data_IF_709992002158
#
_entry.id   IF_709992002158
#
_cell.length_a   1.000
_cell.length_b   1.000
_cell.length_c   1.000
_cell.angle_alpha   90.00
_cell.angle_beta   90.00
_cell.angle_gamma   90.00
#
_symmetry.space_group_name_H-M   'P 1'
#
loop_
_entity.id
_entity.type
_entity.pdbx_description
1 polymer ?
#
# COMPACT_ATOMS: atom_id res chain seq x y z
N UNK A 1 -5.96 -10.20 -7.17
CA UNK A 1 -4.68 -9.14 -8.22
C UNK A 1 -4.25 -8.30 -7.89
N UNK A 2 -3.67 -7.31 -8.22
CA UNK A 2 -2.79 -6.49 -7.06
C UNK A 2 -1.98 -5.55 -7.13
N UNK A 3 -0.91 -4.44 -6.73
CA UNK A 3 0.14 -4.08 -6.95
C UNK A 3 0.88 -3.68 -5.93
N UNK A 4 2.28 -3.94 -5.72
CA UNK A 4 3.14 -3.75 -4.80
C UNK A 4 4.62 -2.90 -5.17
N UNK A 5 5.08 -2.64 -3.91
CA UNK A 5 6.08 -1.82 -3.62
C UNK A 5 6.46 -2.32 -2.75
N UNK A 6 7.99 -2.16 -2.53
CA UNK A 6 9.09 -2.12 -1.52
C UNK A 6 9.46 -1.49 -0.44
N UNK A 7 9.56 -1.00 0.40
CA UNK A 7 10.11 0.14 1.28
C UNK A 7 10.90 -0.27 2.48
N UNK A 8 11.84 -0.17 2.98
CA UNK A 8 11.89 -0.13 4.75
C UNK A 8 11.79 -1.23 5.14
N UNK A 9 12.35 -2.28 4.26
CA UNK A 9 12.16 -4.10 5.09
C UNK A 9 10.78 -4.10 4.83
N UNK A 10 9.76 -3.61 4.44
CA UNK A 10 8.17 -4.00 4.31
C UNK A 10 7.93 -3.77 2.61
N UNK A 11 7.05 -4.74 2.63
CA UNK A 11 6.28 -4.44 0.71
C UNK A 11 5.03 -4.36 1.47
N UNK A 12 4.30 -3.54 0.52
CA UNK A 12 3.16 -2.36 0.87
C UNK A 12 2.44 -2.96 -0.38
N UNK A 13 1.87 -4.28 0.12
CA UNK A 13 0.46 -4.77 -1.16
C UNK A 13 -0.85 -4.37 -1.25
N UNK A 14 -1.10 -3.61 -2.41
CA UNK A 14 -2.36 -2.91 -2.48
C UNK A 14 -3.18 -3.69 -3.60
N UNK A 15 -4.27 -4.52 -3.05
CA UNK A 15 -5.53 -5.27 -3.75
C UNK A 15 -5.94 -4.53 -4.86
N UNK A 16 -6.33 -4.96 -6.19
CA UNK A 16 -7.11 -4.21 -7.23
C UNK A 16 -8.42 -3.81 -6.67
N UNK A 17 -8.89 -4.26 -5.41
CA UNK A 17 -9.96 -4.18 -4.82
C UNK A 17 -10.04 -3.13 -3.47
N UNK A 18 -9.00 -2.52 -3.56
CA UNK A 18 -8.55 -1.44 -2.73
C UNK A 18 -8.02 -1.33 -1.31
N UNK A 19 -8.23 -2.44 -0.80
CA UNK A 19 -7.33 -2.89 0.28
C UNK A 19 -6.06 -2.68 0.30
N UNK A 20 -5.10 -2.28 1.24
CA UNK A 20 -3.62 -2.25 1.24
C UNK A 20 -3.18 -2.63 2.57
N UNK A 21 -2.29 -3.70 2.49
CA UNK A 21 -1.40 -4.59 3.67
C UNK A 21 -0.54 -3.96 3.90
N UNK A 22 0.92 -3.90 4.90
CA UNK A 22 2.02 -3.86 4.96
C UNK A 22 2.46 -5.11 5.45
N UNK A 23 3.55 -5.58 4.79
CA UNK A 23 3.94 -6.89 5.33
C UNK A 23 5.55 -7.32 5.58
N UNK A 24 5.70 -7.91 6.20
CA UNK A 24 7.80 -7.51 6.64
C UNK A 24 8.12 -8.36 5.46
N UNK A 25 9.47 -7.86 5.20
CA UNK A 25 9.84 -8.53 3.63
C UNK A 25 10.59 -9.78 4.59
N UNK A 26 9.87 -11.16 4.44
CA UNK A 26 9.93 -12.20 4.97
C UNK A 26 10.51 -13.80 4.18
N UNK A 27 11.68 -14.15 4.34
CA UNK A 27 11.59 -15.40 3.46
C UNK A 27 10.78 -16.56 3.39
N UNK A 28 10.49 -17.07 5.15
CA UNK A 28 9.87 -17.97 5.73
C UNK A 28 9.02 -17.85 5.95
N UNK A 29 8.33 -17.06 5.79
CA UNK A 29 7.01 -16.60 6.03
C UNK A 29 6.00 -14.85 5.94
N UNK A 30 5.16 -15.74 5.84
CA UNK A 30 4.16 -14.28 5.63
C UNK A 30 3.88 -13.63 6.85
N UNK A 31 3.64 -12.05 6.95
CA UNK A 31 3.89 -11.72 8.32
C UNK A 31 3.16 -10.05 8.07
N UNK A 32 2.14 -9.92 8.27
CA UNK A 32 0.87 -8.94 8.22
C UNK A 32 1.97 -8.19 9.53
N UNK A 33 2.34 -6.66 9.42
CA UNK A 33 2.03 -5.62 10.23
C UNK A 33 1.15 -4.95 10.43
N UNK A 34 -0.30 -4.49 9.36
CA UNK A 34 -1.37 -3.94 9.47
C UNK A 34 -2.10 -3.54 8.18
N UNK A 35 -3.30 -3.22 8.10
CA UNK A 35 -4.11 -3.16 7.20
C UNK A 35 -4.98 -1.99 7.29
N UNK A 36 -5.43 -1.63 5.75
CA UNK A 36 -6.37 -0.17 5.83
C UNK A 36 -7.37 -0.48 4.88
N UNK A 37 -8.11 -0.03 4.42
CA UNK A 37 -8.89 0.67 3.27
C UNK A 37 -8.57 2.20 3.26
N UNK A 38 -8.23 2.21 1.95
CA UNK A 38 -8.15 3.51 1.90
C UNK A 38 -9.74 4.57 1.44
N UNK A 39 -9.43 5.91 2.06
CA UNK A 39 -10.72 6.56 2.61
C UNK A 39 -11.36 7.21 0.79
N UNK A 40 -12.61 7.01 0.18
CA UNK A 40 -12.88 7.98 -0.53
C UNK A 40 -12.82 7.15 -1.85
N UNK A 41 -12.49 5.52 -1.84
CA UNK A 41 -12.38 4.66 -3.02
C UNK A 41 -13.37 4.74 -4.00
N UNK A 42 -12.89 5.19 -5.62
CA UNK A 42 -13.88 5.22 -6.85
C UNK A 42 -14.65 4.43 -6.59
N UNK A 43 -14.47 3.19 -6.31
CA UNK A 43 -15.13 2.15 -6.25
C UNK A 43 -14.34 0.71 -7.81
N UNK A 44 -13.96 1.34 -8.65
CA UNK A 44 -12.59 1.19 -9.67
C UNK A 44 -11.48 0.27 -9.23
N UNK A 45 -11.28 -0.41 -10.20
CA UNK A 45 -10.01 -1.59 -10.16
C UNK A 45 -8.85 -0.50 -9.85
N UNK A 46 -8.19 -0.67 -8.53
CA UNK A 46 -7.08 -0.17 -7.69
C UNK A 46 -5.45 -0.82 -8.23
N UNK A 47 -5.49 -0.56 -9.33
CA UNK A 47 -4.05 -1.41 -10.39
C UNK A 47 -2.71 -0.18 -10.40
N UNK A 48 -3.02 1.33 -10.33
CA UNK A 48 -1.62 2.02 -9.93
C UNK A 48 -0.77 1.42 -8.64
N UNK A 49 0.13 1.21 -9.30
CA UNK A 49 1.40 0.97 -8.08
C UNK A 49 1.43 1.37 -6.98
N UNK A 50 1.96 1.29 -5.66
CA UNK A 50 2.63 2.16 -4.93
C UNK A 50 3.45 2.54 -4.98
N UNK A 51 3.86 4.04 -4.38
CA UNK A 51 5.18 4.82 -4.07
C UNK A 51 5.41 5.18 -3.26
N UNK A 52 6.59 4.83 -2.52
CA UNK A 52 7.38 5.33 -1.42
C UNK A 52 8.15 6.09 -1.26
N UNK A 53 8.20 6.91 -0.50
CA UNK A 53 9.45 8.46 -0.72
C UNK A 53 9.20 8.94 0.46
N UNK A 54 10.65 9.51 1.09
CA UNK A 54 10.70 10.45 1.85
C UNK A 54 9.43 9.71 3.68
N UNK A 55 9.40 8.33 3.71
CA UNK A 55 8.09 7.58 4.64
C UNK A 55 6.87 8.39 4.44
N UNK A 56 6.72 8.25 3.13
CA UNK A 56 5.25 8.84 2.92
C UNK A 56 4.98 7.86 1.66
N UNK A 57 3.87 7.16 1.61
CA UNK A 57 3.09 6.30 0.76
C UNK A 57 2.23 6.92 -0.12
N UNK A 58 2.27 6.49 -1.18
CA UNK A 58 1.02 7.51 -1.92
C UNK A 58 0.02 6.49 -2.83
N UNK A 59 -0.48 6.63 -3.30
CA UNK A 59 -1.91 5.41 -4.09
C UNK A 59 -2.74 6.70 -4.56
N UNK A 60 -2.70 6.20 -5.95
CA UNK A 60 -3.34 6.59 -6.74
C UNK A 60 -4.20 5.97 -6.97
N UNK A 61 -5.99 6.55 -6.95
CA UNK A 61 -7.44 5.85 -7.44
C UNK A 61 -8.02 6.93 -8.52
N UNK A 62 -7.79 6.92 -9.29
CA UNK A 62 -8.28 7.74 -10.53
C UNK A 62 -7.82 8.89 -10.42
N UNK A 63 -8.84 9.93 -10.33
CA UNK A 63 -8.44 11.55 -9.69
C UNK A 63 -7.77 11.35 -8.51
N UNK A 64 -8.12 10.98 -7.23
CA UNK A 64 -7.58 10.75 -6.03
C UNK A 64 -6.32 10.58 -6.58
N UNK A 65 -5.76 11.32 -5.57
CA UNK A 65 -3.84 11.10 -4.46
C UNK A 65 -4.15 11.39 -3.55
N UNK A 66 -3.91 9.87 -2.76
CA UNK A 66 -3.39 9.77 -1.48
C UNK A 66 -1.83 9.55 -0.77
N UNK A 67 -1.77 10.17 0.67
CA UNK A 67 -0.96 10.37 0.85
C UNK A 67 -0.85 10.31 2.29
N UNK A 68 -0.14 9.09 2.94
CA UNK A 68 0.20 8.03 4.32
C UNK A 68 1.79 8.61 4.48
N UNK A 69 1.80 8.91 5.53
CA UNK A 69 2.69 9.00 6.07
C UNK A 69 3.07 7.60 7.47
N UNK A 70 3.88 6.84 6.77
CA UNK A 70 4.54 5.58 7.04
C UNK A 70 6.01 5.47 8.03
N UNK A 71 6.12 6.59 8.74
CA UNK A 71 7.35 6.25 9.48
C UNK A 71 6.83 5.93 10.65
N UNK A 72 8.01 5.03 11.03
CA UNK A 72 7.61 4.65 12.45
C UNK A 72 7.91 5.49 13.39
N UNK A 73 6.28 6.23 14.39
CA UNK A 73 6.46 7.16 15.53
C UNK A 73 6.98 6.28 16.61
#
# INVERSE_FOLDING_TARGET
KGALTCADGHLYLRSEKGPVALVEVNPKAYVEKGRFNQPDRSGNMAWPHPVVVDGKLFLRDQDLLLCYDVRSR
#
